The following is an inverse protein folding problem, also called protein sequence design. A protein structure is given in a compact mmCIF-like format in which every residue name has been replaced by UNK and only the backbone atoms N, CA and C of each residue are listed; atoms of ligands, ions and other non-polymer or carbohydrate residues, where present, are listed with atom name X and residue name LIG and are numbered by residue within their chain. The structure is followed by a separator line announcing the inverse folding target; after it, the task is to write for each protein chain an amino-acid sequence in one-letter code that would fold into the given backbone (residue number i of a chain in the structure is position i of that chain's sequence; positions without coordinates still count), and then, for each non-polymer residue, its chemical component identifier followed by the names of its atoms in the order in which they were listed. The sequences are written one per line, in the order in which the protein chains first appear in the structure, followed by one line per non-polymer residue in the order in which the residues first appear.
data_IF_719229580868
#
_entry.id   IF_719229580868
#
_cell.length_a   1.000
_cell.length_b   1.000
_cell.length_c   1.000
_cell.angle_alpha   90.00
_cell.angle_beta   90.00
_cell.angle_gamma   90.00
#
_symmetry.space_group_name_H-M   'P 1'
#
loop_
_entity.id
_entity.type
_entity.pdbx_description
1 polymer ?
#
# COMPACT_ATOMS: atom_id res chain seq x y z
N UNK A 1 33.38 8.36 39.14
CA UNK A 1 32.82 8.62 37.54
C UNK A 1 31.66 9.03 37.57
N UNK A 2 32.09 10.29 36.17
CA UNK A 2 30.58 10.87 36.34
C UNK A 2 29.57 10.07 35.86
N UNK A 3 27.84 9.95 36.69
CA UNK A 3 27.19 9.65 35.93
C UNK A 3 26.72 9.77 34.94
N UNK A 4 26.66 9.12 33.78
CA UNK A 4 26.46 9.34 32.39
C UNK A 4 24.65 9.28 32.14
N UNK A 5 23.86 10.24 32.19
CA UNK A 5 22.55 10.79 32.25
C UNK A 5 22.25 9.53 30.66
N UNK A 6 20.97 9.34 31.36
CA UNK A 6 19.88 8.14 29.71
C UNK A 6 20.12 9.52 28.73
N UNK A 7 20.28 9.14 27.77
CA UNK A 7 20.23 9.60 26.55
C UNK A 7 18.89 9.59 25.28
N UNK A 8 18.36 10.44 25.21
CA UNK A 8 17.43 10.15 24.06
C UNK A 8 17.18 9.07 23.08
N UNK A 9 18.45 8.94 22.51
CA UNK A 9 18.63 8.02 21.87
C UNK A 9 18.48 5.99 22.77
N UNK A 10 19.55 6.04 23.93
CA UNK A 10 19.17 4.78 24.62
C UNK A 10 17.49 4.73 24.58
N UNK A 11 16.61 5.57 25.07
CA UNK A 11 15.49 5.56 25.06
C UNK A 11 14.49 5.39 23.94
N UNK A 12 14.62 5.56 22.56
CA UNK A 12 14.03 4.89 21.63
C UNK A 12 14.52 3.84 20.94
N UNK A 13 15.75 3.59 21.54
CA UNK A 13 16.39 2.10 21.37
C UNK A 13 15.88 1.17 22.27
N UNK A 14 15.44 1.49 23.87
CA UNK A 14 14.48 0.25 24.66
C UNK A 14 13.06 0.10 23.99
N UNK A 15 12.46 1.93 23.64
CA UNK A 15 11.21 1.82 23.34
C UNK A 15 10.72 0.96 22.30
N UNK A 16 11.51 0.39 21.15
CA UNK A 16 11.04 -0.34 20.07
C UNK A 16 10.37 -1.43 20.17
N UNK A 17 9.06 -0.97 19.43
CA UNK A 17 7.77 -2.34 19.57
C UNK A 17 7.03 -1.93 20.42
N UNK A 18 7.44 -0.86 21.67
CA UNK A 18 6.98 -0.98 23.25
C UNK A 18 5.74 0.54 22.98
N UNK A 19 5.81 0.99 21.59
CA UNK A 19 5.37 2.68 21.66
C UNK A 19 3.99 2.19 21.82
N UNK A 20 3.14 1.52 20.74
CA UNK A 20 1.14 1.54 20.64
C UNK A 20 0.89 0.55 22.23
N UNK A 21 1.46 -0.46 22.78
CA UNK A 21 1.16 -1.16 23.68
C UNK A 21 1.57 -1.24 25.04
N UNK A 22 2.51 -0.47 25.01
CA UNK A 22 3.41 -0.02 26.86
C UNK A 22 3.23 1.58 26.54
N UNK A 23 4.11 2.32 26.31
CA UNK A 23 4.53 3.58 26.67
C UNK A 23 3.58 4.86 26.62
N UNK A 24 2.42 4.56 24.99
CA UNK A 24 1.52 5.48 24.74
C UNK A 24 0.34 4.96 25.41
N UNK A 25 0.04 3.65 25.77
CA UNK A 25 -1.04 3.66 27.00
C UNK A 25 -0.69 3.97 28.60
N UNK A 26 0.62 4.02 28.83
CA UNK A 26 1.11 5.03 30.05
C UNK A 26 0.64 6.45 29.94
N UNK A 27 0.63 7.31 28.68
CA UNK A 27 0.48 8.67 29.23
C UNK A 27 -0.83 8.57 28.74
N UNK A 28 -2.21 7.65 28.66
CA UNK A 28 -3.38 8.05 28.36
C UNK A 28 -3.36 8.24 26.95
N UNK A 29 -2.39 8.16 25.76
CA UNK A 29 -2.69 7.94 23.80
C UNK A 29 -3.00 7.18 23.98
N UNK A 30 -3.94 7.63 23.17
CA UNK A 30 -4.38 5.76 22.07
C UNK A 30 -4.25 6.16 20.78
N UNK A 31 -3.80 5.24 19.97
CA UNK A 31 -2.82 5.36 18.90
C UNK A 31 -3.64 4.25 18.31
N UNK A 32 -3.63 3.91 16.78
CA UNK A 32 -3.93 2.95 15.55
C UNK A 32 -3.15 3.04 14.38
N UNK A 33 -2.38 1.66 14.49
CA UNK A 33 -1.94 1.65 13.59
C UNK A 33 -2.36 1.45 12.07
N UNK A 34 -1.33 2.47 11.45
CA UNK A 34 -2.07 2.83 10.08
C UNK A 34 -3.27 2.99 9.37
N UNK A 35 -4.10 3.66 10.56
CA UNK A 35 -5.38 4.38 10.79
C UNK A 35 -5.19 6.00 10.83
N UNK A 36 -6.18 6.59 10.13
CA UNK A 36 -6.29 8.23 10.13
C UNK A 36 -7.30 8.32 11.31
N UNK A 37 -6.74 8.75 12.64
CA UNK A 37 -7.57 8.65 13.90
C UNK A 37 -7.64 10.32 14.15
N UNK A 38 -8.71 10.97 15.31
CA UNK A 38 -8.03 12.26 15.94
C UNK A 38 -6.81 12.80 15.92
N UNK A 39 -6.43 13.84 16.23
CA UNK A 39 -5.02 13.61 16.68
C UNK A 39 -4.93 13.59 18.55
N UNK A 40 -4.13 12.86 19.36
CA UNK A 40 -4.44 13.21 20.58
C UNK A 40 -3.71 14.25 21.27
N UNK A 41 -2.91 15.45 20.42
CA UNK A 41 -2.13 16.83 20.79
C UNK A 41 -2.61 17.90 20.57
N UNK A 42 -3.81 17.33 18.99
CA UNK A 42 -4.85 18.63 19.00
C UNK A 42 -5.75 19.48 19.73
N UNK A 43 -6.17 20.47 20.00
CA UNK A 43 -7.49 20.86 20.06
C UNK A 43 -8.12 22.48 19.14
N UNK A 44 -9.17 21.59 19.00
CA UNK A 44 -9.91 20.64 18.59
C UNK A 44 -9.27 19.63 17.83
N UNK A 45 -8.94 17.95 18.46
CA UNK A 45 -8.44 17.06 17.86
C UNK A 45 -8.22 16.43 16.38
N UNK A 46 -9.67 17.18 15.32
CA UNK A 46 -10.26 16.72 14.52
C UNK A 46 -10.82 15.03 14.32
N UNK A 47 -10.85 14.60 13.34
CA UNK A 47 -11.53 13.33 13.12
C UNK A 47 -10.56 12.33 12.11
N UNK A 48 -9.40 12.77 11.05
CA UNK A 48 -8.91 12.08 10.79
C UNK A 48 -7.56 12.48 10.14
N UNK A 49 -7.17 13.57 11.68
CA UNK A 49 -5.99 14.31 10.70
C UNK A 49 -4.46 13.62 11.26
N UNK A 50 -4.50 12.46 11.88
CA UNK A 50 -3.23 11.69 12.88
C UNK A 50 -3.09 10.51 11.70
N UNK A 51 -1.82 10.53 12.05
CA UNK A 51 -1.64 9.03 11.16
C UNK A 51 -0.78 8.47 11.93
N UNK A 52 -0.61 7.56 12.54
CA UNK A 52 0.72 6.77 13.40
C UNK A 52 1.31 5.30 13.21
N UNK A 53 2.54 5.27 11.91
CA UNK A 53 3.00 4.00 11.46
C UNK A 53 4.20 3.41 11.83
N UNK A 54 4.75 3.92 13.06
CA UNK A 54 6.24 3.97 13.47
C UNK A 54 7.11 3.32 12.74
N UNK A 55 7.46 3.94 11.53
CA UNK A 55 8.47 3.77 10.51
C UNK A 55 9.80 3.21 10.89
N UNK A 56 10.26 4.26 11.72
CA UNK A 56 11.51 3.54 12.15
C UNK A 56 11.70 3.32 13.70
N UNK A 57 10.45 2.62 14.02
CA UNK A 57 10.60 1.92 15.51
C UNK A 57 10.79 3.34 16.74
N UNK A 58 10.46 4.48 15.88
CA UNK A 58 10.68 5.35 17.41
C UNK A 58 9.49 6.17 17.31
N UNK A 59 8.35 5.44 17.50
CA UNK A 59 6.96 6.15 17.67
C UNK A 59 6.26 7.12 16.65
N UNK A 60 6.98 6.61 15.38
CA UNK A 60 6.65 7.98 14.48
C UNK A 60 4.81 7.72 14.14
N UNK A 61 4.71 9.18 14.00
CA UNK A 61 3.18 9.49 13.49
C UNK A 61 3.43 10.56 12.82
N UNK A 62 2.53 11.09 11.68
CA UNK A 62 2.20 12.31 10.85
C UNK A 62 0.88 13.03 11.59
N UNK A 63 1.06 14.23 11.31
CA UNK A 63 -0.22 15.17 12.40
C UNK A 63 -0.16 16.03 10.73
N UNK A 64 -1.38 16.90 10.58
CA UNK A 64 -1.63 17.53 9.43
C UNK A 64 -1.50 19.06 9.61
N UNK A 65 -1.53 18.90 11.32
CA UNK A 65 -1.43 20.44 11.61
C UNK A 65 -0.15 20.09 12.77
N UNK A 66 0.87 19.15 13.07
CA UNK A 66 1.85 19.26 13.66
C UNK A 66 2.65 18.68 12.91
N UNK A 67 2.81 18.43 11.56
CA UNK A 67 3.61 17.65 10.86
C UNK A 67 3.92 16.46 11.16
N UNK A 68 5.22 15.55 10.85
CA UNK A 68 5.63 14.26 11.12
C UNK A 68 6.60 14.57 12.89
N UNK A 69 6.88 13.46 13.62
CA UNK A 69 7.22 13.31 14.97
C UNK A 69 7.44 12.04 15.22
N UNK A 70 8.33 11.96 16.37
CA UNK A 70 8.40 10.44 17.03
C UNK A 70 7.36 10.02 18.20
N UNK A 71 7.55 9.23 18.77
CA UNK A 71 6.89 8.83 20.01
C UNK A 71 7.28 9.86 21.35
N UNK A 72 8.19 10.34 21.20
CA UNK A 72 8.76 11.46 22.55
C UNK A 72 8.40 12.90 22.20
N UNK A 73 8.31 13.01 20.97
CA UNK A 73 7.58 14.44 20.49
C UNK A 73 6.06 14.38 20.98
N UNK A 74 5.54 13.27 20.47
CA UNK A 74 4.28 12.90 20.95
C UNK A 74 3.90 13.15 22.37
N UNK A 75 4.28 12.10 23.30
CA UNK A 75 4.33 12.29 24.60
C UNK A 75 4.69 14.03 25.47
N UNK A 76 5.62 14.31 24.47
CA UNK A 76 5.50 16.23 25.27
C UNK A 76 4.44 17.02 24.74
N UNK A 77 3.77 16.94 23.48
CA UNK A 77 2.67 17.41 23.05
C UNK A 77 1.66 17.14 23.94
N UNK A 78 1.22 16.28 23.85
CA UNK A 78 0.05 15.86 24.80
C UNK A 78 -0.13 16.04 26.35
N UNK A 79 1.58 15.79 26.52
CA UNK A 79 1.21 15.96 28.42
C UNK A 79 1.70 17.25 28.81
N UNK A 80 2.31 18.49 27.79
CA UNK A 80 2.74 19.52 28.59
C UNK A 80 4.05 19.66 28.95
N UNK A 81 4.86 18.51 29.00
CA UNK A 81 6.15 18.16 29.63
C UNK A 81 7.46 18.46 29.28
N UNK A 82 8.25 19.26 29.80
CA UNK A 82 9.47 18.96 29.96
C UNK A 82 10.71 17.87 28.79
N UNK A 83 11.11 17.94 27.55
CA UNK A 83 11.66 16.81 27.09
C UNK A 83 12.64 15.94 28.28
N UNK A 84 13.27 16.67 29.39
CA UNK A 84 13.90 15.90 30.51
C UNK A 84 13.24 14.94 31.04
N UNK A 85 11.62 15.34 31.61
CA UNK A 85 10.70 14.51 32.12
C UNK A 85 10.40 13.60 31.36
N UNK A 86 9.86 13.75 30.14
CA UNK A 86 9.25 12.55 29.71
C UNK A 86 10.49 11.62 28.98
N UNK A 87 11.93 12.12 28.90
CA UNK A 87 13.15 10.60 28.92
C UNK A 87 13.27 10.20 29.88
N UNK A 88 12.84 11.19 31.60
CA UNK A 88 13.06 10.06 32.71
C UNK A 88 12.09 9.68 33.02
N UNK A 89 10.30 9.68 32.46
CA UNK A 89 9.24 8.80 32.80
C UNK A 89 9.28 7.25 31.74
N UNK A 90 9.24 7.83 30.56
CA UNK A 90 9.89 6.75 29.76
C UNK A 90 10.56 5.65 30.11
N UNK A 91 12.05 6.19 30.49
CA UNK A 91 12.88 5.39 30.97
C UNK A 91 12.18 4.62 32.56
N UNK A 92 11.85 5.47 33.16
CA UNK A 92 10.86 4.41 34.17
C UNK A 92 10.22 3.40 34.10
N UNK A 93 8.69 3.73 33.00
CA UNK A 93 8.16 2.69 32.09
C UNK A 93 8.66 1.29 31.75
N UNK A 94 9.78 1.67 31.16
CA UNK A 94 11.03 0.84 30.82
C UNK A 94 11.75 -0.43 31.43
N UNK A 95 11.67 0.22 32.23
CA UNK A 95 12.56 -0.17 33.93
C UNK A 95 13.69 0.09 33.89
N UNK A 96 14.47 1.14 33.27
CA UNK A 96 15.58 1.83 33.01
C UNK A 96 16.01 2.90 34.30
N UNK A 97 16.95 2.38 35.48
CA UNK A 97 17.25 3.08 36.14
C UNK A 97 18.85 4.02 35.69
N UNK A 98 18.61 5.43 36.45
CA UNK A 98 19.64 6.31 36.05
C UNK A 98 20.93 5.82 36.19
N UNK A 99 21.10 4.44 36.64
CA UNK A 99 22.57 3.58 37.39
C UNK A 99 22.55 2.73 35.82
N UNK A 100 21.76 2.38 34.79
CA UNK A 100 21.60 1.82 33.61
C UNK A 100 22.39 2.18 32.69
N UNK A 101 23.75 2.13 32.92
CA UNK A 101 24.59 2.49 31.76
C UNK A 101 24.29 1.16 30.45
N UNK A 102 23.30 0.84 29.41
CA UNK A 102 23.67 0.66 28.45
C UNK A 102 24.71 -0.19 28.27
N UNK A 103 25.16 -1.57 28.34
CA UNK A 103 26.33 -2.16 28.07
C UNK A 103 26.41 -2.26 26.57
N UNK A 104 27.48 -2.50 25.65
CA UNK A 104 27.37 -2.89 24.05
C UNK A 104 26.53 -3.95 24.35
N UNK A 105 27.02 -5.32 25.00
CA UNK A 105 26.09 -6.13 25.17
C UNK A 105 24.43 -6.25 24.90
N UNK A 106 23.99 -5.55 25.91
CA UNK A 106 22.98 -4.75 26.17
C UNK A 106 21.96 -4.31 24.71
N UNK A 107 22.70 -3.36 24.26
CA UNK A 107 22.42 -2.51 22.87
C UNK A 107 22.52 -3.89 22.01
N UNK A 108 23.40 -5.08 21.89
CA UNK A 108 23.49 -5.80 20.60
C UNK A 108 22.24 -6.76 21.22
N UNK A 109 22.01 -7.12 22.33
CA UNK A 109 20.69 -8.19 22.60
C UNK A 109 19.53 -7.45 22.42
N UNK A 110 19.11 -6.00 22.74
CA UNK A 110 17.90 -5.58 22.03
C UNK A 110 18.04 -5.28 20.57
N UNK A 111 18.80 -5.24 19.95
CA UNK A 111 19.11 -4.97 18.40
C UNK A 111 18.45 -6.72 17.94
N UNK A 112 19.55 -7.89 18.44
CA UNK A 112 18.94 -8.75 18.05
C UNK A 112 17.26 -9.45 18.44
N UNK A 113 16.94 -8.60 19.63
CA UNK A 113 15.34 -9.27 19.82
C UNK A 113 14.83 -8.09 18.61
N UNK A 114 15.12 -6.54 18.21
CA UNK A 114 13.95 -5.92 17.54
C UNK A 114 14.23 -7.04 16.15
N UNK A 115 15.21 -7.49 15.73
CA UNK A 115 15.73 -8.18 14.46
C UNK A 115 14.75 -9.16 14.78
N UNK A 116 14.96 -9.95 15.51
CA UNK A 116 13.88 -11.55 15.74
C UNK A 116 12.34 -10.97 15.71
N UNK A 117 11.70 -9.99 16.67
CA UNK A 117 10.55 -9.28 16.29
C UNK A 117 9.67 -8.95 14.89
N UNK A 118 10.93 -8.53 14.42
CA UNK A 118 10.97 -8.03 13.00
C UNK A 118 10.74 -9.18 11.68
N UNK A 119 11.69 -9.90 11.88
CA UNK A 119 11.90 -11.18 10.94
C UNK A 119 9.97 -12.14 11.51
N UNK A 120 9.95 -12.32 12.79
CA UNK A 120 8.07 -13.18 13.14
C UNK A 120 7.34 -12.14 12.38
N UNK A 121 7.27 -10.76 12.48
CA UNK A 121 5.74 -10.27 11.94
C UNK A 121 6.14 -10.17 10.39
N UNK A 122 6.89 -10.34 9.53
CA UNK A 122 7.48 -10.21 8.69
C UNK A 122 6.93 -11.80 8.00
N UNK A 123 6.96 -12.81 8.40
CA UNK A 123 6.70 -14.10 8.12
C UNK A 123 5.06 -14.21 8.82
N UNK A 124 4.80 -13.99 9.81
CA UNK A 124 3.02 -14.15 9.73
C UNK A 124 2.38 -13.20 8.62
N UNK A 125 2.72 -12.28 8.51
CA UNK A 125 2.26 -11.34 6.91
C UNK A 125 2.74 -11.67 5.91
N UNK A 126 3.81 -12.52 5.11
CA UNK A 126 4.09 -13.51 4.51
C UNK A 126 2.57 -14.96 4.15
N UNK A 127 2.37 -15.64 5.78
CA UNK A 127 1.76 -16.33 5.79
C UNK A 127 0.26 -15.95 5.44
N UNK A 128 -0.20 -14.87 5.88
CA UNK A 128 -1.20 -14.21 5.63
C UNK A 128 -1.49 -14.22 4.13
N UNK A 129 -0.22 -13.50 3.78
CA UNK A 129 -0.45 -13.14 2.09
C UNK A 129 -0.70 -14.27 1.51
N UNK A 130 -0.30 -15.08 1.56
CA UNK A 130 -0.33 -16.67 0.92
C UNK A 130 -1.19 -17.02 1.16
N UNK A 131 -1.81 -17.40 2.38
CA UNK A 131 -3.58 -17.82 3.14
C UNK A 131 -4.17 -16.69 1.55
N UNK A 132 -4.35 -15.29 1.25
CA UNK A 132 -5.00 -14.70 0.25
C UNK A 132 -4.97 -14.93 -0.93
N UNK A 133 -3.75 -15.13 -1.28
CA UNK A 133 -3.51 -15.85 -2.42
C UNK A 133 -3.89 -17.47 -2.99
N UNK A 134 -4.09 -18.33 -1.33
CA UNK A 134 -4.78 -19.53 -1.64
C UNK A 134 -6.16 -19.51 -2.02
N UNK A 135 -6.77 -18.27 -1.85
CA UNK A 135 -8.66 -18.12 -1.55
C UNK A 135 -8.60 -17.16 -2.73
N UNK A 136 -7.50 -16.87 -3.72
CA UNK A 136 -7.95 -15.85 -4.76
C UNK A 136 -7.94 -16.67 -6.17
N UNK A 137 -6.77 -17.73 -6.00
CA UNK A 137 -6.99 -18.69 -6.76
C UNK A 137 -7.36 -19.67 -6.84
N UNK A 138 -8.16 -20.35 -5.57
CA UNK A 138 -9.24 -21.13 -5.36
C UNK A 138 -10.34 -20.50 -5.75
N UNK A 139 -10.97 -18.89 -5.78
CA UNK A 139 -12.07 -18.05 -6.16
C UNK A 139 -12.25 -18.47 -7.63
N UNK A 140 -11.29 -18.05 -8.10
CA UNK A 140 -10.74 -18.08 -9.45
C UNK A 140 -11.24 -19.34 -10.45
N UNK A 141 -10.18 -20.38 -9.94
CA UNK A 141 -10.11 -21.44 -10.69
C UNK A 141 -11.60 -22.30 -10.59
N UNK A 142 -12.01 -22.23 -9.28
CA UNK A 142 -13.63 -22.71 -9.57
C UNK A 142 -14.66 -21.83 -9.54
N UNK A 143 -14.58 -20.92 -10.13
CA UNK A 143 -15.85 -20.02 -10.21
C UNK A 143 -16.85 -20.79 -11.15
N UNK A 144 -18.06 -20.71 -11.01
CA UNK A 144 -19.33 -20.70 -11.80
C UNK A 144 -19.31 -19.44 -12.59
N UNK A 145 -18.81 -20.11 -14.17
CA UNK A 145 -19.06 -18.70 -15.29
C UNK A 145 -20.51 -18.08 -15.45
N UNK A 146 -20.96 -17.40 -15.28
CA UNK A 146 -21.76 -16.72 -16.01
C UNK A 146 -22.01 -16.11 -17.77
N UNK A 147 -22.61 -15.45 -18.07
CA UNK A 147 -22.20 -15.58 -19.75
C UNK A 147 -22.43 -13.95 -19.91
N UNK A 148 -22.51 -12.84 -19.11
CA UNK A 148 -22.81 -11.45 -19.68
C UNK A 148 -22.18 -10.71 -17.65
N UNK A 149 -21.50 -9.79 -18.51
CA UNK A 149 -21.45 -8.68 -17.27
C UNK A 149 -21.96 -7.15 -17.58
N UNK A 150 -22.66 -6.87 -16.87
CA UNK A 150 -23.31 -5.59 -16.70
C UNK A 150 -21.93 -4.01 -17.02
N UNK A 151 -21.12 -4.47 -16.23
CA UNK A 151 -19.95 -3.26 -16.23
C UNK A 151 -18.98 -3.35 -17.25
N UNK A 152 -18.97 -4.27 -18.04
CA UNK A 152 -18.25 -4.54 -19.36
C UNK A 152 -19.91 -3.70 -20.38
N UNK A 153 -20.55 -4.01 -20.63
CA UNK A 153 -21.77 -3.71 -21.50
C UNK A 153 -21.81 -2.06 -21.09
N UNK A 154 -21.81 -1.32 -20.14
CA UNK A 154 -21.80 -0.43 -19.65
C UNK A 154 -20.42 0.56 -19.92
N UNK A 155 -19.35 0.10 -19.75
CA UNK A 155 -17.92 0.41 -20.66
C UNK A 155 -18.18 0.11 -21.51
N UNK A 156 -18.56 -0.13 -22.85
CA UNK A 156 -18.65 -0.59 -24.13
C UNK A 156 -17.14 -0.86 -24.45
N UNK A 157 -16.44 -2.14 -23.37
CA UNK A 157 -15.46 -2.83 -23.56
C UNK A 157 -15.59 -4.55 -23.62
N UNK A 158 -14.61 -5.08 -24.44
CA UNK A 158 -14.48 -6.62 -24.49
C UNK A 158 -13.96 -6.97 -23.10
N UNK A 159 -14.04 -8.30 -22.81
CA UNK A 159 -13.63 -9.45 -22.20
C UNK A 159 -12.34 -9.98 -22.32
N UNK A 160 -11.28 -9.69 -21.93
CA UNK A 160 -10.11 -10.36 -22.31
C UNK A 160 -10.33 -11.30 -21.56
N UNK A 161 -9.86 -13.09 -22.42
CA UNK A 161 -9.93 -14.04 -22.43
C UNK A 161 -9.43 -14.68 -20.87
N UNK A 162 -8.33 -14.17 -20.16
CA UNK A 162 -7.81 -14.61 -18.99
C UNK A 162 -8.12 -14.39 -17.54
N UNK A 163 -9.58 -13.36 -17.96
CA UNK A 163 -11.06 -12.45 -16.69
C UNK A 163 -12.12 -13.70 -16.96
N UNK A 164 -12.45 -13.72 -15.85
CA UNK A 164 -13.91 -14.61 -15.72
C UNK A 164 -14.68 -13.85 -15.76
N UNK A 165 -16.15 -14.24 -15.38
CA UNK A 165 -17.31 -13.77 -14.96
C UNK A 165 -17.90 -14.52 -14.22
N UNK A 166 -18.37 -14.26 -13.19
CA UNK A 166 -19.46 -15.22 -12.18
C UNK A 166 -20.66 -15.33 -12.56
N UNK A 167 -21.56 -15.97 -11.73
CA UNK A 167 -22.62 -16.19 -12.31
C UNK A 167 -23.53 -15.08 -11.59
N UNK A 168 -23.07 -14.02 -10.87
CA UNK A 168 -23.72 -13.24 -10.42
C UNK A 168 -23.48 -11.88 -11.37
N UNK A 169 -22.36 -12.02 -12.41
CA UNK A 169 -21.85 -10.94 -13.49
C UNK A 169 -20.80 -10.40 -12.95
N UNK A 170 -20.09 -10.30 -12.28
CA UNK A 170 -18.92 -9.70 -11.52
C UNK A 170 -18.16 -9.95 -12.71
N UNK A 171 -17.11 -9.41 -12.57
CA UNK A 171 -15.82 -9.30 -13.26
C UNK A 171 -14.81 -10.22 -12.42
N UNK A 172 -14.46 -10.91 -12.54
CA UNK A 172 -13.03 -11.30 -11.89
C UNK A 172 -11.96 -11.04 -12.46
N UNK A 173 -11.11 -10.09 -12.29
CA UNK A 173 -9.56 -9.76 -12.58
C UNK A 173 -8.61 -10.60 -11.74
N UNK A 174 -7.57 -11.42 -11.86
CA UNK A 174 -6.56 -12.03 -11.26
C UNK A 174 -5.28 -11.04 -11.16
N UNK A 175 -5.06 -10.56 -9.61
CA UNK A 175 -3.78 -9.84 -9.78
C UNK A 175 -2.16 -10.76 -9.75
N UNK A 176 -1.65 -10.84 -10.25
CA UNK A 176 -0.63 -11.57 -10.69
C UNK A 176 0.66 -10.56 -10.36
N UNK A 177 1.72 -11.39 -9.84
CA UNK A 177 3.13 -11.22 -9.85
C UNK A 177 3.57 -11.58 -11.35
N UNK A 178 4.17 -10.46 -12.50
CA UNK A 178 4.45 -10.58 -13.30
C UNK A 178 5.77 -11.09 -13.53
N UNK A 179 6.40 -11.78 -12.76
CA UNK A 179 7.65 -12.71 -12.64
C UNK A 179 7.45 -14.27 -12.71
N UNK A 180 6.54 -14.48 -11.58
CA UNK A 180 6.17 -14.96 -11.43
C UNK A 180 5.16 -15.93 -11.78
N UNK A 181 4.10 -15.37 -12.73
CA UNK A 181 2.66 -15.37 -12.80
C UNK A 181 1.68 -16.28 -11.73
N UNK A 182 2.31 -15.62 -10.34
CA UNK A 182 1.15 -16.68 -9.13
C UNK A 182 0.29 -15.51 -9.22
N UNK A 183 -1.12 -15.78 -9.22
CA UNK A 183 -2.62 -14.97 -8.33
C UNK A 183 -1.96 -14.81 -6.67
N UNK A 184 -1.61 -13.15 -6.74
CA UNK A 184 -1.94 -13.45 -5.40
C UNK A 184 -2.89 -12.30 -4.65
N UNK A 185 -4.00 -11.83 -5.59
CA UNK A 185 -5.06 -11.50 -5.31
C UNK A 185 -5.83 -11.38 -6.18
N UNK A 186 -7.25 -10.99 -6.25
CA UNK A 186 -8.51 -10.73 -6.84
C UNK A 186 -8.97 -9.56 -6.92
N UNK A 187 -9.18 -9.33 -7.67
CA UNK A 187 -10.08 -7.74 -8.33
C UNK A 187 -11.38 -8.28 -8.77
N UNK A 188 -12.47 -8.14 -7.85
CA UNK A 188 -13.99 -8.43 -8.21
C UNK A 188 -14.50 -6.99 -8.38
N UNK A 189 -15.09 -6.45 -9.68
CA UNK A 189 -15.98 -5.43 -9.97
C UNK A 189 -17.24 -6.19 -10.06
N UNK A 190 -18.52 -5.28 -9.69
CA UNK A 190 -19.49 -5.63 -9.37
C UNK A 190 -20.18 -4.98 -10.71
N UNK A 191 -21.59 -5.38 -11.00
CA UNK A 191 -22.04 -5.18 -12.23
C UNK A 191 -22.81 -3.44 -12.06
N UNK A 192 -22.82 -2.56 -11.13
CA UNK A 192 -22.49 -1.64 -10.94
C UNK A 192 -21.46 -0.29 -11.01
N UNK A 193 -20.12 -1.46 -11.32
CA UNK A 193 -19.12 -0.54 -11.12
C UNK A 193 -18.50 -0.82 -9.58
N UNK A 194 -18.67 -1.02 -9.08
CA UNK A 194 -17.51 -1.34 -7.28
C UNK A 194 -17.17 -2.20 -7.61
N UNK A 195 -15.78 -1.95 -6.90
CA UNK A 195 -14.45 -2.84 -7.04
C UNK A 195 -13.84 -3.09 -5.74
N UNK A 196 -13.47 -4.53 -5.54
CA UNK A 196 -12.71 -4.74 -4.26
C UNK A 196 -11.75 -5.69 -4.56
N UNK A 197 -11.00 -6.00 -3.76
CA UNK A 197 -10.01 -7.21 -3.70
C UNK A 197 -10.46 -8.08 -2.22
N UNK A 198 -10.16 -9.06 -2.54
CA UNK A 198 -10.21 -10.20 -1.44
C UNK A 198 -9.56 -9.46 -0.32
N UNK A 199 -10.22 -9.51 1.21
CA UNK A 199 -9.93 -9.12 2.48
C UNK A 199 -9.70 -10.05 3.21
N UNK A 200 -8.53 -10.20 4.26
CA UNK A 200 -8.27 -11.12 5.34
C UNK A 200 -9.80 -11.42 5.74
N UNK A 201 -9.70 -12.90 6.37
CA UNK A 201 -10.71 -13.36 7.03
C UNK A 201 -10.73 -12.31 8.49
N UNK A 202 -11.94 -12.38 9.33
CA UNK A 202 -12.46 -11.77 10.22
C UNK A 202 -11.50 -12.43 11.38
N UNK A 203 -11.43 -11.93 12.35
CA UNK A 203 -11.25 -13.22 13.31
C UNK A 203 -12.52 -13.18 14.37
N UNK A 204 -12.04 -14.12 15.41
CA UNK A 204 -13.15 -14.86 15.52
C UNK A 204 -14.22 -14.00 16.67
N UNK A 205 -14.02 -12.05 16.60
CA UNK A 205 -14.83 -11.58 16.76
C UNK A 205 -15.21 -10.80 15.93
N UNK A 206 -15.55 -11.23 15.23
CA UNK A 206 -16.16 -10.28 13.64
C UNK A 206 -15.21 -9.51 13.21
N UNK A 207 -14.06 -8.81 13.90
CA UNK A 207 -13.50 -7.49 13.03
C UNK A 207 -12.47 -7.81 12.62
N UNK A 208 -12.64 -7.26 10.95
CA UNK A 208 -11.65 -7.59 10.00
C UNK A 208 -10.06 -7.33 10.68
N UNK A 209 -9.51 -8.59 10.43
CA UNK A 209 -8.15 -8.50 10.64
C UNK A 209 -7.75 -8.06 9.82
N UNK A 210 -6.74 -6.80 10.14
CA UNK A 210 -5.89 -5.79 9.94
C UNK A 210 -5.18 -6.11 8.74
N UNK A 211 -5.35 -5.62 7.44
CA UNK A 211 -4.31 -5.91 6.02
C UNK A 211 -5.10 -6.73 4.97
N UNK A 212 -5.16 -6.34 3.79
CA UNK A 212 -5.47 -7.03 2.47
C UNK A 212 -4.21 -7.69 2.01
N UNK A 213 -4.56 -8.49 0.83
CA UNK A 213 -3.52 -9.10 0.16
C UNK A 213 -2.89 -8.49 0.03
N UNK A 214 -1.41 -9.15 -0.71
CA UNK A 214 -0.46 -8.19 -1.66
C UNK A 214 -1.01 -7.71 -2.57
N UNK A 215 -0.34 -6.40 -2.99
CA UNK A 215 -0.86 -5.67 -4.00
C UNK A 215 0.21 -4.87 -4.81
N UNK A 216 1.06 -4.28 -3.68
CA UNK A 216 2.50 -3.98 -4.32
C UNK A 216 3.16 -4.57 -5.22
N UNK A 217 2.86 -4.10 -6.67
CA UNK A 217 3.80 -4.65 -7.83
C UNK A 217 3.11 -6.01 -8.50
N UNK A 218 1.10 -6.05 -8.00
CA UNK A 218 0.90 -6.77 -8.72
C UNK A 218 0.37 -6.02 -9.77
N UNK A 219 -0.18 -6.89 -10.73
CA UNK A 219 -0.81 -6.27 -12.07
C UNK A 219 -1.45 -7.37 -12.97
N UNK A 220 -2.62 -7.11 -13.99
CA UNK A 220 -2.80 -7.81 -14.93
C UNK A 220 -2.34 -7.75 -16.27
N UNK A 221 -1.99 -8.36 -17.36
CA UNK A 221 -2.00 -8.02 -18.61
C UNK A 221 -2.88 -8.43 -19.33
N UNK A 222 -3.42 -7.28 -19.70
CA UNK A 222 -4.49 -7.50 -20.95
C UNK A 222 -4.26 -7.65 -22.21
N UNK A 223 -3.99 -8.48 -23.43
CA UNK A 223 -3.05 -9.32 -24.43
C UNK A 223 -1.92 -9.58 -23.94
N UNK A 224 -1.06 -10.05 -25.24
CA UNK A 224 0.03 -11.06 -24.75
C UNK A 224 1.19 -10.07 -25.27
N UNK A 225 2.33 -10.00 -24.62
CA UNK A 225 3.90 -9.45 -24.73
C UNK A 225 4.32 -10.71 -25.74
N UNK A 226 4.42 -10.85 -26.73
CA UNK A 226 4.60 -11.41 -27.77
C UNK A 226 6.54 -11.45 -27.81
N UNK A 227 6.84 -12.41 -27.33
CA UNK A 227 8.55 -12.89 -27.37
C UNK A 227 9.32 -12.16 -28.91
N UNK A 228 8.77 -12.59 -29.93
CA UNK A 228 9.53 -12.65 -31.25
C UNK A 228 9.52 -11.73 -32.03
N UNK A 229 9.12 -10.46 -31.48
CA UNK A 229 8.89 -9.14 -32.25
C UNK A 229 10.28 -8.58 -31.64
N UNK A 230 11.12 -8.73 -32.52
CA UNK A 230 12.53 -7.76 -31.67
C UNK A 230 12.30 -6.25 -31.18
N UNK A 231 12.89 -6.03 -30.18
CA UNK A 231 13.71 -4.89 -29.29
C UNK A 231 11.71 -3.34 -29.56
N UNK A 232 11.46 -3.53 -30.03
CA UNK A 232 10.62 -2.45 -29.77
C UNK A 232 8.85 -2.96 -29.32
N UNK A 233 8.57 -3.68 -28.30
CA UNK A 233 7.57 -3.37 -27.53
C UNK A 233 6.71 -2.60 -27.24
N UNK A 234 5.46 -2.06 -27.47
CA UNK A 234 5.17 -1.11 -26.90
C UNK A 234 3.88 -1.97 -25.81
N UNK A 235 4.56 -1.32 -24.30
CA UNK A 235 3.52 -1.76 -23.30
C UNK A 235 2.65 -0.65 -22.55
N UNK A 236 1.70 -0.48 -22.68
CA UNK A 236 0.73 0.86 -21.95
C UNK A 236 0.56 0.21 -20.49
N UNK A 237 0.51 1.48 -20.00
CA UNK A 237 0.06 1.09 -18.18
C UNK A 237 -1.14 1.80 -17.90
N UNK A 238 -2.04 1.13 -17.68
CA UNK A 238 -3.17 2.26 -16.92
C UNK A 238 -3.70 1.26 -15.33
N UNK A 239 -4.38 2.80 -14.98
CA UNK A 239 -4.90 2.41 -13.82
C UNK A 239 -6.26 1.00 -13.29
N UNK A 240 -7.12 1.43 -14.73
CA UNK A 240 -8.36 0.48 -14.08
C UNK A 240 -8.30 -0.37 -15.44
N UNK A 241 -9.31 -1.45 -15.47
CA UNK A 241 -9.73 -2.39 -16.16
C UNK A 241 -9.93 -1.96 -17.56
N UNK A 242 -11.25 -1.16 -17.30
CA UNK A 242 -12.08 -0.62 -18.90
C UNK A 242 -11.64 0.17 -19.53
N UNK A 243 -10.32 1.57 -19.07
CA UNK A 243 -9.31 2.10 -19.69
C UNK A 243 -8.67 1.33 -20.45
N UNK A 244 -7.36 0.59 -19.37
CA UNK A 244 -6.58 -0.16 -20.13
C UNK A 244 -7.46 -1.53 -21.80
N UNK A 245 -8.39 -1.80 -21.66
CA UNK A 245 -9.30 -2.22 -22.04
C UNK A 245 -9.65 -1.64 -23.60
N UNK A 246 -9.99 -0.35 -23.25
CA UNK A 246 -10.60 0.66 -24.37
C UNK A 246 -8.99 0.64 -25.09
N UNK A 247 -7.98 0.66 -24.46
CA UNK A 247 -6.84 1.41 -25.33
C UNK A 247 -6.37 0.17 -25.99
N UNK A 248 -6.41 -1.03 -25.48
CA UNK A 248 -5.97 -2.63 -26.20
C UNK A 248 -7.02 -2.21 -27.45
N UNK A 249 -8.11 -2.56 -27.15
CA UNK A 249 -8.70 -2.32 -28.52
C UNK A 249 -9.13 -1.62 -29.64
N UNK A 250 -8.11 -0.09 -29.02
CA UNK A 250 -7.77 0.99 -30.39
C UNK A 250 -7.07 0.36 -30.49
N UNK A 251 -5.34 -0.16 -29.80
CA UNK A 251 -4.35 0.16 -30.09
C UNK A 251 -3.56 -1.33 -30.86
N UNK A 252 -4.01 -2.47 -30.17
CA UNK A 252 -4.02 -3.60 -30.55
C UNK A 252 -2.38 -4.00 -29.19
N UNK A 253 -1.89 -2.96 -28.57
CA UNK A 253 -0.87 -2.93 -27.61
C UNK A 253 -1.17 -3.96 -26.37
N UNK A 254 -0.65 -4.59 -26.01
CA UNK A 254 -0.69 -5.14 -24.22
C UNK A 254 -0.87 -3.86 -23.46
N UNK A 255 -1.43 -3.80 -22.64
CA UNK A 255 -1.80 -2.99 -21.95
C UNK A 255 -1.44 -3.63 -20.20
N UNK A 256 -0.88 -2.99 -19.19
CA UNK A 256 -1.01 -3.61 -17.85
C UNK A 256 -1.72 -2.90 -16.77
N UNK A 257 -2.32 -3.77 -16.22
CA UNK A 257 -3.19 -2.80 -15.11
C UNK A 257 -2.95 -2.46 -14.10
N UNK A 258 -2.84 -1.43 -13.37
CA UNK A 258 -1.84 -1.79 -12.15
C UNK A 258 -2.65 -1.50 -11.01
N UNK A 259 -4.54 -1.63 -10.91
CA UNK A 259 -5.29 -1.38 -10.11
C UNK A 259 -5.79 -0.33 -9.69
N UNK A 260 -4.79 0.29 -9.37
CA UNK A 260 -4.47 1.66 -8.30
C UNK A 260 -3.53 2.32 -8.86
N UNK A 261 -3.56 3.37 -8.59
CA UNK A 261 -2.77 4.64 -9.09
C UNK A 261 -0.87 4.41 -8.06
N UNK A 262 -1.23 4.56 -7.14
CA UNK A 262 0.06 4.40 -6.29
C UNK A 262 0.81 3.13 -6.84
N UNK A 263 0.23 2.08 -7.17
CA UNK A 263 1.17 0.79 -7.76
C UNK A 263 1.64 1.21 -9.02
N UNK A 264 1.25 2.14 -9.74
CA UNK A 264 2.14 2.55 -10.97
C UNK A 264 3.31 2.41 -11.26
N UNK A 265 4.07 2.81 -10.28
CA UNK A 265 5.98 3.04 -10.42
C UNK A 265 6.61 1.65 -10.04
N UNK A 266 5.60 0.98 -8.96
CA UNK A 266 5.98 -0.34 -8.63
C UNK A 266 5.69 -1.50 -9.83
N UNK A 267 5.06 -1.16 -10.43
CA UNK A 267 4.54 -2.25 -11.98
C UNK A 267 5.20 -1.64 -13.10
N UNK A 268 5.58 -0.72 -12.95
CA UNK A 268 6.85 0.38 -14.26
C UNK A 268 8.18 -0.41 -13.75
N UNK A 269 8.65 -0.22 -12.34
CA UNK A 269 9.63 -1.05 -12.10
C UNK A 269 9.57 -2.52 -12.47
N UNK A 270 8.78 -3.07 -12.23
CA UNK A 270 8.71 -4.71 -12.58
C UNK A 270 8.23 -5.02 -14.19
N UNK A 271 7.77 -4.13 -14.46
CA UNK A 271 7.68 -4.39 -16.18
C UNK A 271 8.70 -4.07 -16.77
N UNK A 272 9.43 -3.23 -16.09
CA UNK A 272 11.10 -2.80 -16.57
C UNK A 272 11.93 -3.84 -16.42
N UNK A 273 12.30 -4.47 -15.44
CA UNK A 273 12.74 -5.80 -15.11
C UNK A 273 12.33 -7.04 -15.44
N UNK A 274 11.39 -7.31 -16.34
CA UNK A 274 10.87 -8.69 -17.44
C UNK A 274 11.17 -8.11 -18.94
N UNK A 275 11.18 -6.95 -18.91
CA UNK A 275 10.57 -6.46 -20.49
C UNK A 275 12.09 -5.22 -20.62
N UNK A 276 12.94 -5.17 -20.22
CA UNK A 276 13.88 -4.79 -20.28
C UNK A 276 14.03 -3.62 -21.52
N UNK A 277 13.82 -4.14 -22.56
CA UNK A 277 13.56 -3.24 -23.68
C UNK A 277 12.57 -2.76 -24.42
N UNK A 278 11.59 -3.01 -23.95
CA UNK A 278 9.82 -2.56 -24.28
C UNK A 278 10.18 -0.85 -23.97
N UNK A 279 9.07 0.05 -24.64
CA UNK A 279 9.23 1.26 -24.50
C UNK A 279 7.45 1.35 -23.84
N UNK A 280 7.76 2.15 -22.86
CA UNK A 280 6.31 1.88 -22.15
C UNK A 280 6.06 3.76 -22.19
N UNK A 281 3.84 3.00 -22.28
CA UNK A 281 3.18 4.55 -22.49
C UNK A 281 2.52 4.77 -21.37
N UNK A 282 2.54 5.53 -20.22
CA UNK A 282 1.40 5.73 -19.19
C UNK A 282 0.56 6.26 -19.49
N UNK A 283 -0.92 5.73 -19.65
CA UNK A 283 -2.11 6.21 -19.84
C UNK A 283 -3.02 6.47 -18.55
N UNK A 284 -2.44 8.35 -18.04
CA UNK A 284 -2.86 8.81 -17.10
C UNK A 284 -4.23 9.21 -17.48
N UNK A 285 -5.13 8.77 -16.23
CA UNK A 285 -6.69 9.29 -16.21
C UNK A 285 -6.34 10.74 -16.10
N UNK A 286 -7.02 11.46 -16.47
CA UNK A 286 -7.75 12.86 -16.15
C UNK A 286 -8.10 13.23 -14.87
N UNK A 287 -7.71 13.19 -13.96
CA UNK A 287 -8.40 13.58 -12.20
C UNK A 287 -8.27 14.80 -12.10
N UNK A 288 -7.88 15.61 -13.02
CA UNK A 288 -7.47 17.10 -12.76
C UNK A 288 -8.76 18.18 -12.02
N UNK A 289 -9.66 17.51 -11.94
CA UNK A 289 -11.26 17.85 -10.61
C UNK A 289 -10.81 16.84 -9.40
N UNK A 290 -9.95 16.52 -9.22
CA UNK A 290 -9.57 16.17 -7.83
C UNK A 290 -7.78 15.79 -8.05
N UNK A 291 -7.05 15.64 -6.62
CA UNK A 291 -5.42 15.84 -6.43
C UNK A 291 -4.36 15.18 -7.89
N UNK A 292 -5.09 15.50 -9.30
CA UNK A 292 -4.27 14.34 -10.12
C UNK A 292 -3.32 13.78 -9.73
N UNK A 293 -3.79 12.33 -9.42
CA UNK A 293 -2.87 11.44 -8.36
C UNK A 293 -2.69 10.80 -9.52
N UNK A 294 -3.62 10.44 -10.57
CA UNK A 294 -3.12 9.22 -11.95
C UNK A 294 -1.65 9.93 -12.69
N UNK A 295 -1.38 11.42 -12.67
CA UNK A 295 -0.47 12.05 -13.26
C UNK A 295 0.40 11.91 -12.43
N UNK A 296 0.60 12.17 -11.53
CA UNK A 296 1.35 11.79 -10.06
C UNK A 296 2.49 10.68 -10.53
N UNK A 297 1.41 9.92 -9.88
CA UNK A 297 2.12 8.59 -10.30
C UNK A 297 2.98 7.96 -11.29
N UNK A 298 1.76 8.40 -12.45
CA UNK A 298 2.45 8.06 -13.79
C UNK A 298 4.11 9.04 -14.07
N UNK A 299 4.26 9.82 -13.56
CA UNK A 299 5.37 10.55 -13.49
C UNK A 299 6.28 10.10 -12.42
N UNK A 300 6.16 10.14 -11.51
CA UNK A 300 6.47 8.91 -10.62
C UNK A 300 7.47 7.33 -11.30
N UNK A 301 6.14 6.80 -11.72
CA UNK A 301 6.91 5.71 -12.35
C UNK A 301 7.42 6.24 -14.30
N UNK A 302 7.26 6.93 -14.68
CA UNK A 302 8.31 7.42 -15.47
C UNK A 302 9.42 7.79 -15.33
N UNK A 303 9.71 8.28 -13.96
CA UNK A 303 11.20 8.54 -13.55
C UNK A 303 12.08 7.15 -13.34
N UNK A 304 11.68 6.32 -12.49
CA UNK A 304 11.76 4.89 -12.39
C UNK A 304 12.57 4.58 -13.69
N UNK A 305 11.79 4.06 -15.26
CA UNK A 305 11.35 3.14 -15.52
C UNK A 305 11.96 3.95 -17.44
N UNK A 306 11.65 4.98 -17.72
CA UNK A 306 11.39 5.98 -18.51
C UNK A 306 10.10 5.86 -19.69
N UNK A 307 9.85 6.04 -20.65
CA UNK A 307 8.94 5.84 -21.48
C UNK A 307 7.95 7.14 -21.49
N UNK A 308 6.95 7.13 -22.02
CA UNK A 308 6.25 8.26 -22.22
C UNK A 308 4.47 8.45 -21.63
N UNK A 309 4.09 9.72 -20.98
CA UNK A 309 2.78 9.66 -20.39
C UNK A 309 1.79 10.48 -21.18
N UNK A 310 0.89 9.60 -21.31
CA UNK A 310 -0.30 10.33 -22.51
C UNK A 310 -1.56 10.24 -21.30
N UNK A 311 -1.98 11.56 -21.77
CA UNK A 311 -3.55 11.78 -21.03
C UNK A 311 -4.78 12.08 -22.21
N UNK A 312 -5.80 11.83 -21.92
CA UNK A 312 -6.88 11.31 -22.49
C UNK A 312 -7.28 13.59 -23.28
N UNK A 313 -7.75 13.27 -24.24
CA UNK A 313 -7.75 15.09 -24.73
C UNK A 313 -9.58 14.94 -25.29
N UNK A 314 -10.31 15.11 -24.30
CA UNK A 314 -11.61 15.25 -24.20
C UNK A 314 -12.27 16.76 -25.05
N UNK A 315 -11.88 17.28 -25.50
CA UNK A 315 -11.86 18.56 -25.99
C UNK A 315 -12.30 18.48 -27.25
N UNK A 316 -11.80 17.49 -28.18
CA UNK A 316 -12.69 17.48 -29.60
C UNK A 316 -13.59 16.33 -29.14
N UNK A 317 -13.96 15.72 -28.45
CA UNK A 317 -15.43 15.04 -28.04
C UNK A 317 -16.87 16.00 -27.94
N UNK A 318 -16.19 17.24 -27.33
CA UNK A 318 -17.44 17.89 -26.94
C UNK A 318 -18.03 18.74 -28.62
N UNK A 319 -16.58 19.11 -29.59
CA UNK A 319 -17.58 19.59 -31.09
C UNK A 319 -18.25 18.38 -31.73
N UNK A 320 -18.32 17.17 -31.61
CA UNK A 320 -18.85 16.02 -32.45
C UNK A 320 -20.09 15.82 -31.67
N UNK A 321 -20.67 16.53 -30.62
CA UNK A 321 -22.00 16.35 -30.17
C UNK A 321 -22.87 17.63 -29.77
N UNK A 322 -22.34 18.71 -30.38
CA UNK A 322 -23.00 20.05 -30.48
C UNK A 322 -23.59 20.51 -31.97
#
# INVERSE_FOLDING_TARGET
MAKKKIQAEDIKFAARGRWENLIFPSFGIKVQFKKKTPCPACNPPGTDRFWYDDKHENGDYFCQQHGAGDGLDLIQRVTDRSFPEVIQEVAHILGLSEESTFTDEDRERLRFEAEDRKKKQLEIERKRQEQIARKAEGMFRNVHQGDASLYLADKQVDKDPKVKIDWHGNLLIPAIDFMDGKIWNLQTIEPDGTKYFIKGDTNDAGEWQTGGGRMGGLGFMIGEVQPDLYDSHVICIAEGYATGMSIHMATGHPVAISFVANNLPKIGAVLRQKYSKASFVYCADDDSAKEDTGLKYSQEAQAITGGIIVLPDFTQIKESVA
#
